data_IF_717109202891
#
_entry.id   IF_717109202891
#
_cell.length_a   1.000
_cell.length_b   1.000
_cell.length_c   1.000
_cell.angle_alpha   90.00
_cell.angle_beta   90.00
_cell.angle_gamma   90.00
#
_symmetry.space_group_name_H-M   'P 1'
#
loop_
_entity.id
_entity.type
_entity.pdbx_description
1 polymer ?
#
# COMPACT_ATOMS: atom_id res chain seq x y z
N UNK A 1 -20.17 18.22 -4.16
CA UNK A 1 -19.20 18.73 -3.21
C UNK A 1 -18.87 16.64 -2.59
N UNK A 2 -19.74 16.37 -1.28
CA UNK A 2 -19.57 14.99 -1.00
C UNK A 2 -19.48 14.35 -1.32
N UNK A 3 -19.39 13.96 -2.52
CA UNK A 3 -18.99 12.73 -3.84
C UNK A 3 -17.47 13.22 -4.11
N UNK A 4 -16.59 14.16 -4.06
CA UNK A 4 -15.04 14.01 -4.28
C UNK A 4 -14.49 13.31 -3.00
N UNK A 5 -14.74 13.75 -1.81
CA UNK A 5 -14.24 13.38 -0.31
C UNK A 5 -14.04 11.96 -0.56
N UNK A 6 -14.73 11.17 -1.13
CA UNK A 6 -14.09 9.43 -1.13
C UNK A 6 -13.32 9.63 -2.33
N UNK A 7 -12.50 10.34 -3.00
CA UNK A 7 -11.54 9.92 -3.65
C UNK A 7 -9.78 10.75 -2.96
N UNK A 8 -10.36 11.13 -1.79
CA UNK A 8 -9.14 11.68 -0.98
C UNK A 8 -8.93 10.46 0.01
N UNK A 9 -10.19 9.39 0.50
CA UNK A 9 -9.78 8.11 1.26
C UNK A 9 -8.46 7.52 1.21
N UNK A 10 -8.33 7.36 -0.28
CA UNK A 10 -6.65 6.38 -0.21
C UNK A 10 -5.79 6.97 0.07
N UNK A 11 -5.60 9.09 0.05
CA UNK A 11 -4.82 9.61 -0.12
C UNK A 11 -4.35 10.17 1.43
N UNK A 12 -5.56 9.86 2.12
CA UNK A 12 -5.35 10.33 3.54
C UNK A 12 -4.79 8.85 4.45
N UNK A 13 -5.50 7.88 3.85
CA UNK A 13 -4.80 6.38 4.46
C UNK A 13 -3.21 6.36 4.41
N UNK A 14 -2.82 6.49 3.03
CA UNK A 14 -1.29 6.61 2.84
C UNK A 14 -0.45 7.35 3.83
N UNK A 15 -0.84 8.86 4.06
CA UNK A 15 -0.72 9.79 4.62
C UNK A 15 -0.84 9.22 6.17
N UNK A 16 -1.69 8.71 6.87
CA UNK A 16 -1.69 8.54 7.95
C UNK A 16 -0.81 7.20 8.30
N UNK A 17 -0.90 6.32 7.90
CA UNK A 17 0.28 5.04 7.61
C UNK A 17 2.08 5.23 8.07
N UNK A 18 2.22 6.60 7.10
CA UNK A 18 3.30 7.61 6.68
C UNK A 18 3.40 7.93 8.15
N UNK A 19 2.38 9.45 8.52
CA UNK A 19 2.33 9.84 10.28
C UNK A 19 3.20 9.00 11.10
N UNK A 20 1.99 7.47 10.86
CA UNK A 20 2.14 6.99 12.19
C UNK A 20 3.31 6.10 12.12
N UNK A 21 4.05 5.82 11.19
CA UNK A 21 5.51 5.17 11.32
C UNK A 21 6.52 6.32 11.94
N UNK A 22 6.57 7.88 11.10
CA UNK A 22 7.31 8.52 11.86
C UNK A 22 7.01 8.53 13.51
N UNK A 23 5.83 8.73 13.84
CA UNK A 23 5.04 8.92 15.22
C UNK A 23 6.00 7.53 16.43
N UNK A 24 5.78 6.28 15.35
CA UNK A 24 5.89 4.81 15.74
C UNK A 24 8.05 5.48 16.50
N UNK A 25 8.13 5.48 15.34
CA UNK A 25 9.71 5.43 15.35
C UNK A 25 10.04 6.40 16.51
N UNK A 26 9.99 7.94 16.88
CA UNK A 26 10.05 8.23 17.43
C UNK A 26 9.21 8.46 18.78
N UNK A 27 8.60 7.38 19.32
CA UNK A 27 8.14 6.99 20.38
C UNK A 27 9.85 5.84 20.81
N UNK A 28 10.05 5.33 20.04
CA UNK A 28 10.98 4.04 19.91
C UNK A 28 12.40 4.89 20.47
N UNK A 29 12.65 5.77 19.78
CA UNK A 29 14.15 6.29 19.95
C UNK A 29 14.11 7.19 21.16
N UNK A 30 13.15 7.97 21.91
CA UNK A 30 12.83 8.86 22.23
C UNK A 30 12.52 8.11 24.18
N UNK A 31 11.55 7.60 23.86
CA UNK A 31 11.02 6.96 25.26
C UNK A 31 11.20 5.36 25.84
N UNK A 32 12.62 5.06 26.60
CA UNK A 32 12.71 4.01 26.85
C UNK A 32 11.48 2.98 27.11
N UNK A 33 10.00 3.23 27.40
CA UNK A 33 9.29 1.80 27.38
C UNK A 33 8.89 1.86 26.49
N UNK A 34 8.59 2.47 25.52
CA UNK A 34 8.34 2.17 24.10
C UNK A 34 8.89 0.63 23.46
N UNK A 35 9.85 0.75 23.93
CA UNK A 35 10.84 -0.61 23.36
C UNK A 35 9.90 -1.65 24.36
N UNK A 36 9.29 -1.97 25.55
CA UNK A 36 8.33 -2.82 26.06
C UNK A 36 7.41 -2.94 25.96
N UNK A 37 6.31 -2.40 25.04
CA UNK A 37 5.41 -2.17 24.70
C UNK A 37 4.71 -2.67 23.33
N UNK A 38 3.62 -3.07 23.38
CA UNK A 38 3.29 -3.31 21.66
C UNK A 38 3.39 -2.87 20.86
N UNK A 39 3.88 -1.30 20.94
CA UNK A 39 4.60 -0.77 19.46
C UNK A 39 5.71 -1.03 19.31
N UNK A 40 6.54 -1.21 20.07
CA UNK A 40 7.83 -2.14 19.49
C UNK A 40 7.56 -3.63 18.70
N UNK A 41 6.49 -4.32 18.95
CA UNK A 41 6.34 -5.53 18.06
C UNK A 41 5.69 -5.25 17.13
N UNK A 42 4.30 -4.09 17.22
CA UNK A 42 3.96 -3.84 15.49
C UNK A 42 4.65 -3.18 14.62
N UNK A 43 5.79 -1.96 15.15
CA UNK A 43 6.63 -1.41 14.47
C UNK A 43 7.06 -2.51 13.94
N UNK A 44 7.77 -3.32 14.00
CA UNK A 44 8.73 -4.34 13.36
C UNK A 44 7.47 -5.42 12.36
N UNK A 45 6.68 -5.51 13.01
CA UNK A 45 6.16 -6.70 12.25
C UNK A 45 4.75 -6.16 11.05
N UNK A 46 4.05 -4.98 11.48
CA UNK A 46 3.47 -4.31 10.85
C UNK A 46 3.57 -3.21 9.67
N UNK A 47 3.70 -1.83 10.48
CA UNK A 47 4.21 -0.72 10.57
C UNK A 47 5.08 -0.85 9.30
N UNK A 48 6.52 -1.05 9.52
CA UNK A 48 7.22 -0.98 8.85
C UNK A 48 7.89 -1.75 7.06
N UNK A 49 6.85 -3.03 7.42
CA UNK A 49 6.28 -3.79 5.76
C UNK A 49 5.58 -2.71 5.15
N UNK A 50 3.98 -2.41 6.30
CA UNK A 50 3.21 -1.95 5.09
C UNK A 50 3.76 -0.12 5.27
N UNK A 51 4.65 0.68 5.48
CA UNK A 51 5.01 1.61 5.27
C UNK A 51 5.69 1.26 3.90
N UNK A 52 6.68 0.24 3.86
CA UNK A 52 7.33 0.62 2.15
C UNK A 52 6.36 0.32 1.01
N UNK A 53 5.17 -0.67 1.46
CA UNK A 53 3.99 -1.10 0.75
C UNK A 53 3.19 0.55 0.25
N UNK A 54 3.31 1.53 0.79
CA UNK A 54 2.34 2.73 1.60
C UNK A 54 3.29 3.85 0.28
N UNK A 55 4.90 3.64 0.66
CA UNK A 55 5.36 4.69 -0.31
C UNK A 55 4.92 4.26 -2.54
N UNK A 56 4.87 3.51 -2.37
CA UNK A 56 5.12 2.90 -4.15
C UNK A 56 3.18 3.53 -4.02
N UNK A 57 2.70 3.42 -2.95
CA UNK A 57 1.10 3.97 -3.39
C UNK A 57 1.12 5.41 -3.45
N UNK A 58 1.90 6.12 -3.08
CA UNK A 58 1.47 7.75 -2.90
C UNK A 58 1.20 8.17 -4.13
N UNK A 59 2.23 7.83 -5.26
CA UNK A 59 1.89 8.14 -7.00
C UNK A 59 0.38 8.37 -7.50
N UNK A 60 0.25 6.96 -7.00
CA UNK A 60 -1.52 6.45 -7.29
C UNK A 60 -2.40 7.48 -6.69
N UNK A 61 -2.18 7.25 -5.75
CA UNK A 61 -3.36 7.86 -4.46
C UNK A 61 -3.42 9.55 -5.03
N UNK A 62 -2.23 10.23 -5.30
CA UNK A 62 -2.38 11.92 -5.86
C UNK A 62 -3.28 11.29 -7.10
N UNK A 63 -2.81 10.56 -8.61
CA UNK A 63 -3.44 10.52 -9.18
C UNK A 63 -4.52 10.26 -9.54
N UNK A 64 -5.22 9.32 -8.26
CA UNK A 64 -7.18 9.21 -8.16
C UNK A 64 -7.84 10.37 -7.32
N UNK A 65 -7.37 11.40 -7.10
CA UNK A 65 -7.90 12.80 -6.94
C UNK A 65 -8.21 13.30 -8.17
N UNK A 66 -7.54 13.20 -9.36
CA UNK A 66 -7.47 14.00 -10.52
C UNK A 66 -8.67 13.08 -11.25
N UNK A 67 -9.07 12.11 -11.15
CA UNK A 67 -9.60 10.76 -12.09
C UNK A 67 -11.10 10.43 -11.76
N UNK A 68 -11.90 10.63 -12.65
CA UNK A 68 -13.29 10.31 -13.02
C UNK A 68 -13.82 9.44 -11.72
N UNK A 69 -15.02 9.61 -11.46
CA UNK A 69 -15.69 8.81 -10.27
C UNK A 69 -15.47 6.89 -11.15
N UNK A 70 -15.96 7.18 -12.31
CA UNK A 70 -15.76 5.41 -13.11
C UNK A 70 -14.85 5.03 -13.17
N UNK A 71 -13.70 5.91 -13.48
CA UNK A 71 -12.39 5.36 -12.78
C UNK A 71 -11.86 4.87 -11.55
N UNK A 72 -12.15 5.77 -10.77
CA UNK A 72 -12.11 5.37 -9.49
C UNK A 72 -12.85 4.27 -8.74
N UNK A 73 -14.19 4.30 -9.37
CA UNK A 73 -15.10 2.66 -8.80
C UNK A 73 -14.55 1.52 -9.30
N UNK A 74 -13.90 1.73 -10.59
CA UNK A 74 -13.41 0.06 -11.55
C UNK A 74 -12.26 0.07 -10.23
N UNK A 75 -11.31 0.92 -10.31
CA UNK A 75 -9.75 0.81 -9.47
C UNK A 75 -10.04 0.37 -8.14
N UNK A 76 -11.20 0.82 -7.26
CA UNK A 76 -11.45 0.65 -6.13
C UNK A 76 -12.26 -1.13 -5.87
N UNK A 77 -12.69 -1.43 -6.89
CA UNK A 77 -12.98 -2.87 -7.08
C UNK A 77 -11.60 -3.86 -7.36
N UNK A 78 -10.95 -3.25 -8.23
CA UNK A 78 -9.47 -4.01 -8.37
C UNK A 78 -8.67 -4.14 -6.89
N UNK A 79 -8.52 -2.85 -5.89
CA UNK A 79 -8.12 -2.89 -5.24
C UNK A 79 -8.40 -3.42 -4.11
N UNK A 80 -10.05 -3.68 -3.79
CA UNK A 80 -10.40 -4.66 -3.11
C UNK A 80 -10.12 -6.22 -3.15
N UNK A 81 -9.57 -6.34 -4.47
CA UNK A 81 -9.52 -7.84 -4.59
C UNK A 81 -7.80 -8.09 -4.47
N UNK A 82 -7.25 -7.45 -5.01
CA UNK A 82 -5.76 -7.27 -5.26
C UNK A 82 -4.84 -7.26 -3.91
N UNK A 83 -5.62 -6.26 -3.10
CA UNK A 83 -5.01 -5.90 -1.57
C UNK A 83 -4.75 -6.68 -1.18
N UNK A 84 -6.36 -7.86 -0.38
CA UNK A 84 -6.03 -9.06 0.41
C UNK A 84 -5.15 -9.76 -0.06
N UNK A 85 -5.21 -10.13 -0.78
CA UNK A 85 -3.71 -11.22 -1.80
C UNK A 85 -2.71 -10.82 -1.54
N UNK A 86 -2.47 -9.50 -2.10
CA UNK A 86 -0.85 -8.93 -1.09
C UNK A 86 -0.89 -8.86 0.01
N UNK A 87 -1.62 -8.54 0.85
CA UNK A 87 -1.29 -8.66 2.55
C UNK A 87 -1.46 -10.33 3.42
N UNK A 88 -1.63 -11.36 2.77
CA UNK A 88 -1.49 -12.61 2.49
C UNK A 88 -0.27 -13.08 2.02
N UNK A 89 0.12 -12.91 1.07
CA UNK A 89 1.43 -12.54 0.33
C UNK A 89 2.66 -12.32 1.24
N UNK A 90 2.34 -11.27 1.59
CA UNK A 90 3.47 -10.71 2.57
C UNK A 90 3.53 -11.06 4.29
N UNK A 91 2.30 -11.74 4.74
CA UNK A 91 2.18 -12.36 5.87
C UNK A 91 2.91 -13.22 6.05
N UNK A 92 2.78 -14.07 4.84
CA UNK A 92 3.12 -15.47 4.70
C UNK A 92 4.74 -15.61 4.66
N UNK A 93 5.17 -14.59 4.41
CA UNK A 93 6.73 -14.04 4.17
C UNK A 93 7.49 -13.91 5.76
N UNK A 94 8.18 -14.90 5.69
CA UNK A 94 9.56 -14.90 7.26
C UNK A 94 10.36 -13.53 6.63
N UNK A 95 10.48 -13.04 8.62
CA UNK A 95 11.15 -11.60 9.04
C UNK A 95 12.28 -11.84 8.77
N UNK A 96 13.08 -12.83 8.89
CA UNK A 96 14.37 -13.20 9.53
C UNK A 96 14.55 -14.59 8.79
N UNK A 97 15.49 -14.93 8.14
CA UNK A 97 16.32 -15.70 8.28
C UNK A 97 16.44 -17.14 9.20
N UNK A 98 15.85 -17.79 9.67
CA UNK A 98 16.28 -18.62 11.08
C UNK A 98 17.11 -19.41 11.22
N UNK A 99 18.40 -19.95 10.24
CA UNK A 99 19.26 -20.62 10.19
C UNK A 99 18.76 -22.28 9.99
N UNK A 100 17.68 -22.50 10.32
CA UNK A 100 17.09 -23.78 10.41
C UNK A 100 16.73 -24.28 9.27
N UNK A 101 16.91 -25.02 8.03
CA UNK A 101 16.14 -25.74 6.88
C UNK A 101 16.52 -24.94 5.66
N UNK A 102 15.93 -25.81 4.33
CA UNK A 102 16.57 -24.67 2.82
C UNK A 102 15.93 -23.18 3.16
N UNK A 103 17.15 -22.54 2.48
CA UNK A 103 16.32 -20.79 2.12
C UNK A 103 15.31 -20.85 1.15
N UNK A 104 14.19 -21.87 1.18
CA UNK A 104 13.43 -21.74 0.00
C UNK A 104 12.96 -20.12 -0.64
N UNK A 105 13.61 -19.01 0.15
CA UNK A 105 12.99 -17.46 -0.33
C UNK A 105 14.39 -16.58 -0.22
N UNK A 106 14.80 -16.42 -0.81
CA UNK A 106 15.72 -15.37 -0.59
C UNK A 106 15.11 -13.94 -0.75
N UNK A 107 13.94 -13.71 -0.23
CA UNK A 107 13.39 -12.33 0.05
C UNK A 107 12.66 -12.69 1.43
N UNK A 108 13.24 -11.57 2.22
CA UNK A 108 12.67 -11.52 3.40
C UNK A 108 11.12 -10.68 3.17
N UNK A 109 10.74 -10.79 3.99
CA UNK A 109 9.46 -9.64 4.42
C UNK A 109 9.62 -8.66 3.64
N UNK A 110 9.95 -7.57 4.06
CA UNK A 110 10.40 -6.49 3.63
C UNK A 110 10.63 -6.38 1.94
N UNK A 111 11.01 -7.02 1.61
CA UNK A 111 11.88 -6.96 0.08
C UNK A 111 10.34 -7.47 -1.11
N UNK A 112 9.60 -8.39 0.07
CA UNK A 112 8.61 -8.59 -0.46
C UNK A 112 7.40 -7.94 -0.43
N UNK A 113 7.36 -6.77 0.71
CA UNK A 113 6.33 -5.50 0.98
C UNK A 113 6.75 -4.52 -0.57
N UNK A 114 7.94 -4.45 -0.35
CA UNK A 114 8.46 -3.48 -1.78
C UNK A 114 7.91 -4.19 -3.23
N UNK A 115 8.28 -5.87 -3.35
CA UNK A 115 7.75 -5.98 -4.62
C UNK A 115 6.28 -5.78 -4.68
N UNK A 116 5.58 -6.37 -3.37
CA UNK A 116 4.27 -6.44 -3.81
C UNK A 116 3.83 -4.92 -4.01
N UNK A 117 4.35 -3.87 -3.44
CA UNK A 117 4.14 -2.71 -3.65
C UNK A 117 4.18 -1.82 -4.83
N UNK A 118 5.70 -2.27 -5.32
CA UNK A 118 5.74 -1.77 -6.70
C UNK A 118 5.26 -2.61 -7.83
N UNK A 119 4.50 -3.28 -7.78
CA UNK A 119 3.86 -4.63 -8.48
C UNK A 119 2.12 -4.51 -8.65
N UNK A 120 1.76 -3.99 -7.22
CA UNK A 120 0.52 -2.86 -7.11
C UNK A 120 0.45 -2.08 -7.70
N UNK A 121 1.40 -1.56 -7.55
CA UNK A 121 1.58 0.58 -8.44
C UNK A 121 1.41 0.37 -9.87
N UNK A 122 2.25 -0.50 -10.19
CA UNK A 122 2.37 -0.91 -11.59
C UNK A 122 1.04 -0.79 -12.38
N UNK A 123 0.44 -2.46 -11.85
CA UNK A 123 -1.18 -2.85 -12.07
C UNK A 123 -2.25 -1.48 -11.78
N UNK A 124 -1.89 -1.04 -10.92
CA UNK A 124 -2.39 0.22 -10.72
C UNK A 124 -2.37 1.49 -11.73
N UNK A 125 -1.73 1.53 -11.70
CA UNK A 125 -0.82 2.71 -13.08
C UNK A 125 -1.90 2.11 -14.55
N UNK A 126 -1.33 1.02 -14.76
CA UNK A 126 -1.80 0.79 -16.39
C UNK A 126 -3.22 0.63 -16.56
N UNK A 127 -3.98 0.11 -15.62
CA UNK A 127 -5.14 0.13 -15.48
C UNK A 127 -5.96 1.49 -15.24
N UNK A 128 -5.63 2.14 -14.62
CA UNK A 128 -6.10 4.13 -15.00
C UNK A 128 -5.89 4.36 -16.30
N UNK A 129 -4.61 4.39 -16.92
CA UNK A 129 -4.28 4.79 -17.88
C UNK A 129 -5.21 3.54 -19.37
N UNK A 130 -4.89 2.68 -19.13
CA UNK A 130 -6.11 1.79 -19.72
C UNK A 130 -7.56 2.23 -19.94
N UNK A 131 -8.25 2.11 -18.79
CA UNK A 131 -9.62 2.99 -18.59
C UNK A 131 -9.67 4.26 -18.81
N UNK A 132 -9.01 5.39 -18.80
CA UNK A 132 -9.07 6.55 -19.10
C UNK A 132 -9.24 6.43 -20.99
N UNK A 133 -8.23 6.06 -21.48
CA UNK A 133 -8.58 5.56 -22.97
C UNK A 133 -9.68 4.92 -22.98
N UNK A 134 -10.03 3.68 -22.90
CA UNK A 134 -11.63 3.26 -22.83
C UNK A 134 -12.76 4.27 -23.03
N UNK A 135 -12.57 5.04 -21.99
CA UNK A 135 -13.69 5.92 -21.79
C UNK A 135 -13.55 6.91 -22.98
N UNK A 136 -13.05 7.39 -23.13
CA UNK A 136 -12.73 8.45 -24.68
C UNK A 136 -13.03 8.10 -25.32
N UNK A 137 -12.49 6.81 -25.75
CA UNK A 137 -13.31 6.01 -27.34
C UNK A 137 -14.17 5.92 -27.44
N UNK A 138 -15.10 5.73 -26.05
CA UNK A 138 -16.63 5.55 -26.41
C UNK A 138 -17.30 7.03 -26.31
N UNK A 139 -16.85 8.40 -25.48
CA UNK A 139 -17.64 9.30 -25.84
C UNK A 139 -17.43 10.07 -27.42
N UNK A 140 -15.91 9.16 -28.19
CA UNK A 140 -15.96 9.84 -29.11
C UNK A 140 -16.81 9.69 -30.82
N UNK A 141 -17.70 8.19 -30.13
CA UNK A 141 -18.63 7.09 -30.72
C UNK A 141 -19.53 7.20 -30.87
N UNK A 142 -20.33 8.38 -30.08
CA UNK A 142 -21.48 8.53 -29.57
C UNK A 142 -21.40 10.64 -30.40
#
# INVERSE_FOLDING_TARGET
>A
MKKRIVQWTPTALVLFIIGFRYFSQWCLLTIPTCHKTWIHGLYFTIINPTFSFAIFFVPIAIILIFVSRQIFNSWLKLTAWMLPLLIIYIAMTPVSWTGIGLNLFPFYRDDVARAAGALFAAVSLLFIIWKYFSLRRHTFKK
#
